data_IF_404522631902
#
_entry.id   IF_404522631902
#
_cell.length_a   1.000
_cell.length_b   1.000
_cell.length_c   1.000
_cell.angle_alpha   90.00
_cell.angle_beta   90.00
_cell.angle_gamma   90.00
#
_symmetry.space_group_name_H-M   'P 1'
#
loop_
_entity.id
_entity.type
_entity.pdbx_description
1 polymer ?
#
# COMPACT_ATOMS: atom_id res chain seq x y z
N UNK A 1 14.75 -20.55 -1.57
CA UNK A 1 15.67 -20.23 -2.16
C UNK A 1 15.60 -18.97 -3.67
N UNK A 2 14.59 -18.95 -3.87
CA UNK A 2 14.49 -18.62 -5.46
C UNK A 2 14.42 -17.07 -5.75
N UNK A 3 13.45 -16.37 -4.62
CA UNK A 3 13.83 -14.78 -4.52
C UNK A 3 14.90 -14.19 -4.48
N UNK A 4 15.91 -14.72 -3.68
CA UNK A 4 17.26 -13.63 -3.32
C UNK A 4 17.93 -13.74 -4.49
N UNK A 5 17.99 -14.92 -5.32
CA UNK A 5 18.44 -14.70 -6.35
C UNK A 5 18.27 -14.02 -7.38
N UNK A 6 16.99 -13.85 -7.91
CA UNK A 6 16.47 -12.73 -8.64
C UNK A 6 16.65 -11.50 -8.10
N UNK A 7 16.79 -10.93 -7.06
CA UNK A 7 17.09 -9.71 -6.07
C UNK A 7 18.66 -9.56 -6.83
N UNK A 8 19.67 -10.54 -6.29
CA UNK A 8 20.97 -10.23 -6.79
C UNK A 8 21.16 -9.92 -8.17
N UNK A 9 20.42 -10.65 -9.04
CA UNK A 9 20.59 -10.39 -10.84
C UNK A 9 19.72 -9.08 -11.33
N UNK A 10 19.56 -7.97 -10.20
CA UNK A 10 18.31 -7.31 -10.18
C UNK A 10 19.15 -6.06 -11.52
N UNK A 11 18.76 -5.92 -13.21
CA UNK A 11 19.72 -4.85 -13.81
C UNK A 11 21.01 -5.54 -14.24
N UNK A 12 21.20 -6.92 -14.25
CA UNK A 12 22.26 -7.85 -14.46
C UNK A 12 22.01 -8.15 -16.11
N UNK A 13 22.92 -9.05 -16.74
CA UNK A 13 22.86 -9.26 -17.85
C UNK A 13 21.87 -10.48 -18.02
N UNK A 14 21.71 -11.37 -16.95
CA UNK A 14 20.94 -12.89 -16.76
C UNK A 14 19.14 -12.50 -16.70
N UNK A 15 19.12 -11.15 -16.78
CA UNK A 15 17.37 -10.84 -16.31
C UNK A 15 17.26 -10.34 -17.82
N UNK A 16 18.02 -10.20 -18.87
CA UNK A 16 17.90 -9.68 -20.39
C UNK A 16 17.81 -7.95 -20.20
N UNK A 17 17.88 -7.22 -21.61
CA UNK A 17 17.56 -6.22 -21.63
C UNK A 17 16.90 -5.79 -22.74
N UNK A 18 16.17 -4.74 -23.06
CA UNK A 18 15.30 -3.95 -24.43
C UNK A 18 16.22 -2.82 -24.65
N UNK A 19 17.04 -3.17 -26.12
CA UNK A 19 17.83 -1.76 -26.97
C UNK A 19 16.55 -1.09 -27.55
N UNK A 20 17.32 0.29 -27.27
CA UNK A 20 16.53 1.28 -27.63
C UNK A 20 17.04 2.06 -28.70
N UNK A 21 16.92 2.34 -30.28
CA UNK A 21 17.59 2.77 -30.95
C UNK A 21 16.89 4.37 -31.52
N UNK A 22 17.50 5.32 -31.68
CA UNK A 22 17.31 6.40 -31.70
C UNK A 22 17.39 6.18 -33.74
N UNK A 23 15.63 6.48 -33.96
CA UNK A 23 15.62 6.65 -35.71
C UNK A 23 16.91 7.66 -36.42
N UNK A 24 17.01 8.89 -35.91
CA UNK A 24 17.29 9.91 -36.15
C UNK A 24 19.00 10.26 -35.53
N UNK A 25 20.02 9.42 -34.72
CA UNK A 25 21.09 9.63 -35.01
C UNK A 25 21.72 8.65 -34.21
N UNK A 26 20.84 7.18 -34.27
CA UNK A 26 22.08 6.31 -34.44
C UNK A 26 22.51 5.35 -33.24
N UNK A 27 21.99 6.87 -32.56
CA UNK A 27 22.66 6.15 -31.13
C UNK A 27 21.61 4.91 -30.04
N UNK A 28 22.16 3.85 -29.57
CA UNK A 28 22.02 2.68 -28.99
C UNK A 28 21.85 3.12 -26.99
N UNK A 29 20.94 2.88 -26.90
CA UNK A 29 20.83 2.31 -25.43
C UNK A 29 20.38 1.33 -24.78
N UNK A 30 20.97 0.74 -23.82
CA UNK A 30 20.73 -0.59 -22.74
C UNK A 30 20.18 -0.46 -21.85
N UNK A 31 18.59 -1.24 -21.73
CA UNK A 31 18.22 -0.66 -20.40
C UNK A 31 17.97 -1.96 -19.78
N UNK A 32 18.34 -2.66 -18.88
CA UNK A 32 18.88 -3.96 -18.30
C UNK A 32 17.22 -4.27 -17.33
N UNK A 33 16.58 -5.32 -17.64
CA UNK A 33 15.46 -5.88 -16.89
C UNK A 33 15.84 -5.77 -15.11
N UNK A 34 14.84 -5.66 -14.54
CA UNK A 34 14.80 -5.40 -13.16
C UNK A 34 14.34 -6.47 -12.77
N UNK A 35 14.23 -7.38 -11.37
CA UNK A 35 13.96 -8.09 -10.49
C UNK A 35 12.19 -8.31 -10.36
N UNK A 36 11.88 -6.69 -10.41
CA UNK A 36 10.57 -6.16 -10.14
C UNK A 36 10.06 -7.43 -8.77
N UNK A 37 10.86 -7.57 -7.78
CA UNK A 37 10.95 -7.83 -6.66
C UNK A 37 11.00 -6.71 -5.75
N UNK A 38 9.80 -6.49 -4.86
CA UNK A 38 9.25 -5.87 -3.67
C UNK A 38 10.49 -5.52 -2.30
N UNK A 39 11.12 -6.61 -2.32
CA UNK A 39 12.49 -6.77 -1.49
C UNK A 39 13.74 -6.29 -1.70
N UNK A 40 13.92 -5.97 -3.03
CA UNK A 40 14.52 -5.06 -3.99
C UNK A 40 14.61 -3.81 -3.41
N UNK A 41 15.63 -3.25 -2.94
CA UNK A 41 15.17 -1.95 -2.80
C UNK A 41 15.71 -0.81 -3.33
N UNK A 42 15.97 -1.05 -4.86
CA UNK A 42 15.93 -0.50 -6.17
C UNK A 42 14.67 -0.59 -6.54
N UNK A 43 13.82 -1.54 -6.54
CA UNK A 43 12.38 -1.72 -7.33
C UNK A 43 11.26 -1.62 -6.37
N UNK A 44 11.70 -1.57 -5.22
CA UNK A 44 10.66 -1.92 -3.92
C UNK A 44 10.74 -0.01 -3.55
N UNK A 45 11.80 0.85 -3.56
CA UNK A 45 11.81 1.75 -3.97
C UNK A 45 11.33 3.09 -4.52
N UNK A 46 10.84 2.12 -5.71
CA UNK A 46 10.39 2.56 -7.19
C UNK A 46 8.92 2.34 -7.37
N UNK A 47 8.17 1.75 -6.87
CA UNK A 47 7.20 1.25 -7.02
C UNK A 47 6.30 1.70 -5.47
N UNK A 48 7.25 1.78 -4.42
CA UNK A 48 6.53 2.51 -3.22
C UNK A 48 6.28 4.52 -3.56
N UNK A 49 7.09 4.78 -4.30
CA UNK A 49 7.20 6.35 -4.99
C UNK A 49 5.86 6.25 -5.58
N UNK A 50 6.43 5.40 -7.53
CA UNK A 50 4.84 5.55 -7.97
C UNK A 50 3.56 4.77 -7.52
N UNK A 51 4.07 4.46 -6.56
CA UNK A 51 2.19 4.51 -5.58
C UNK A 51 1.76 5.61 -4.20
N UNK A 52 3.09 6.19 -3.78
CA UNK A 52 2.89 7.28 -3.08
C UNK A 52 2.31 8.46 -4.16
N UNK A 53 2.64 8.85 -5.16
CA UNK A 53 2.61 9.64 -6.33
C UNK A 53 1.32 9.01 -6.93
N UNK A 54 0.70 8.36 -7.24
CA UNK A 54 -0.59 7.85 -7.32
C UNK A 54 -1.50 8.25 -6.28
N UNK A 55 -1.13 8.14 -4.90
CA UNK A 55 -2.26 8.12 -3.82
C UNK A 55 -2.10 9.35 -4.15
N UNK A 56 -0.86 10.48 -3.81
CA UNK A 56 -0.97 11.93 -3.37
C UNK A 56 -1.62 12.80 -4.51
N UNK A 57 -1.90 11.96 -5.97
CA UNK A 57 -2.64 12.89 -7.07
C UNK A 57 -4.16 12.63 -6.83
N UNK A 58 -4.74 11.97 -5.61
CA UNK A 58 -6.03 11.88 -5.40
C UNK A 58 -6.82 12.06 -4.04
N UNK A 59 -5.38 12.60 -3.57
CA UNK A 59 -5.91 13.21 -1.98
C UNK A 59 -6.51 14.65 -2.18
N UNK A 60 -7.24 15.43 -1.42
CA UNK A 60 -7.42 16.41 -0.79
C UNK A 60 -7.11 17.13 -0.60
N UNK A 61 -6.43 18.64 -0.65
CA UNK A 61 -6.14 19.91 -0.25
C UNK A 61 -6.32 20.31 1.14
N UNK A 62 -6.56 18.82 2.03
CA UNK A 62 -7.13 18.99 3.56
C UNK A 62 -5.83 19.22 4.44
N UNK A 63 -6.15 19.14 5.29
CA UNK A 63 -5.10 18.84 6.61
C UNK A 63 -5.37 17.05 6.94
N UNK A 64 -4.63 16.26 6.70
CA UNK A 64 -5.16 14.80 6.92
C UNK A 64 -4.16 14.71 8.69
N UNK A 65 -5.12 13.50 8.83
CA UNK A 65 -4.50 13.01 10.68
C UNK A 65 -3.72 11.15 9.93
N UNK A 66 -2.93 11.03 10.75
CA UNK A 66 -2.19 9.86 10.29
C UNK A 66 -2.93 9.04 11.73
N UNK A 67 -3.50 7.51 11.49
CA UNK A 67 -3.73 6.26 12.88
C UNK A 67 -3.13 5.40 12.36
N UNK A 68 -2.84 4.52 12.79
CA UNK A 68 -2.62 2.85 13.32
C UNK A 68 -3.60 1.97 14.05
N UNK A 69 -3.86 0.82 13.13
CA UNK A 69 -4.74 0.10 13.98
C UNK A 69 -3.88 -1.09 13.86
N UNK A 70 -3.64 -1.79 15.15
CA UNK A 70 -3.08 -2.79 15.11
C UNK A 70 -3.64 -3.98 16.09
N UNK A 71 -3.02 -4.70 15.32
CA UNK A 71 -3.31 -6.61 15.88
C UNK A 71 -2.92 -6.78 17.12
N UNK A 72 -4.14 -7.07 17.86
CA UNK A 72 -3.56 -8.05 19.44
C UNK A 72 -2.69 -8.85 19.35
N UNK A 73 -1.54 -9.13 20.06
CA UNK A 73 -0.61 -10.12 20.08
C UNK A 73 -1.39 -11.21 20.05
N UNK A 74 -2.50 -11.68 20.67
CA UNK A 74 -3.09 -12.94 20.92
C UNK A 74 -3.36 -13.52 19.56
N UNK A 75 -4.11 -12.45 18.77
CA UNK A 75 -4.86 -12.42 17.64
C UNK A 75 -3.81 -13.02 16.83
N UNK A 76 -2.69 -12.34 16.54
CA UNK A 76 -1.40 -12.32 14.76
C UNK A 76 -1.13 -13.47 14.64
N UNK A 77 -1.11 -14.71 15.40
CA UNK A 77 -0.80 -16.06 15.04
C UNK A 77 -2.12 -16.42 14.11
N UNK A 78 -3.25 -16.23 14.07
CA UNK A 78 -4.59 -16.32 13.42
C UNK A 78 -4.29 -16.26 12.16
N UNK A 79 -3.83 -14.66 11.98
CA UNK A 79 -3.86 -14.17 10.45
C UNK A 79 -2.39 -14.62 9.73
N UNK A 80 -1.29 -14.93 10.79
CA UNK A 80 -0.41 -15.79 10.17
C UNK A 80 -0.75 -16.97 9.12
N UNK A 81 -1.45 -18.13 10.02
CA UNK A 81 -1.62 -19.36 9.31
C UNK A 81 -2.84 -19.01 8.40
N UNK A 82 -3.76 -18.09 8.31
CA UNK A 82 -4.54 -17.82 7.03
C UNK A 82 -4.39 -16.43 7.08
N UNK A 83 -3.78 -15.95 5.60
CA UNK A 83 -3.11 -14.69 5.49
C UNK A 83 -4.95 -14.81 4.54
N UNK A 84 -5.87 -14.29 4.69
CA UNK A 84 -7.13 -14.27 3.94
C UNK A 84 -7.39 -13.32 4.47
N UNK A 85 -7.62 -13.66 5.84
CA UNK A 85 -8.27 -12.82 7.47
C UNK A 85 -7.34 -11.34 7.12
N UNK A 86 -6.04 -11.11 6.12
CA UNK A 86 -5.65 -9.85 6.46
C UNK A 86 -6.82 -8.77 5.65
N UNK A 87 -7.62 -9.33 4.74
CA UNK A 87 -8.56 -8.46 3.92
C UNK A 87 -9.57 -7.96 5.41
N UNK A 88 -9.97 -8.81 6.12
CA UNK A 88 -11.00 -8.14 6.89
C UNK A 88 -10.81 -6.97 8.06
N UNK A 89 -9.30 -7.33 8.10
CA UNK A 89 -8.64 -5.57 8.97
C UNK A 89 -9.20 -4.37 8.28
N UNK A 90 -9.35 -3.99 6.71
CA UNK A 90 -10.01 -3.26 6.22
C UNK A 90 -10.87 -2.56 6.67
N UNK A 91 -11.69 -3.89 6.59
CA UNK A 91 -13.80 -3.83 6.73
C UNK A 91 -13.41 -3.39 8.30
N UNK A 92 -12.38 -4.02 9.54
CA UNK A 92 -13.05 -3.66 10.71
C UNK A 92 -12.28 -1.92 11.01
N UNK A 93 -11.42 -1.87 10.16
CA UNK A 93 -11.29 -0.40 10.32
C UNK A 93 -12.05 0.34 9.94
N UNK A 94 -12.34 0.34 8.98
CA UNK A 94 -13.96 1.37 7.67
C UNK A 94 -15.03 0.94 9.21
N UNK A 95 -15.66 -0.11 9.79
CA UNK A 95 -16.49 -0.17 11.21
C UNK A 95 -16.26 0.43 12.29
N UNK A 96 -14.84 0.62 12.68
CA UNK A 96 -14.53 1.51 13.53
C UNK A 96 -14.54 3.11 13.50
N UNK A 97 -14.21 3.09 12.23
CA UNK A 97 -14.60 5.33 11.77
C UNK A 97 -15.91 5.44 11.81
N UNK A 98 -16.87 4.65 11.07
CA UNK A 98 -18.21 4.80 11.09
C UNK A 98 -19.13 4.95 12.55
N UNK A 99 -18.32 3.88 13.04
CA UNK A 99 -19.10 3.82 14.50
C UNK A 99 -18.13 5.22 15.43
N UNK A 100 -17.25 5.83 15.34
CA UNK A 100 -16.73 6.97 16.10
C UNK A 100 -17.40 8.51 15.33
N UNK A 101 -17.62 7.98 14.18
CA UNK A 101 -18.23 9.58 13.24
C UNK A 101 -19.80 9.75 14.04
N UNK A 102 -20.48 8.72 14.11
CA UNK A 102 -22.04 8.66 14.60
C UNK A 102 -21.91 8.97 16.13
N UNK A 103 -20.56 8.65 17.03
CA UNK A 103 -20.78 8.37 18.16
C UNK A 103 -20.73 10.25 18.50
N UNK A 104 -19.53 10.61 17.68
CA UNK A 104 -19.11 12.05 17.77
C UNK A 104 -19.83 12.95 17.75
N UNK A 105 -21.58 12.80 17.47
CA UNK A 105 -22.85 13.55 18.50
C UNK A 105 -23.37 14.73 16.70
N UNK A 106 -22.58 14.78 15.98
CA UNK A 106 -23.16 16.20 15.35
C UNK A 106 -23.98 15.06 14.15
N UNK A 107 -24.88 16.29 14.01
CA UNK A 107 -25.75 15.82 12.68
C UNK A 107 -25.78 14.88 11.37
N UNK A 108 -24.88 13.97 11.37
CA UNK A 108 -23.85 13.18 10.67
C UNK A 108 -24.55 11.87 10.13
N UNK A 109 -25.37 11.59 10.00
CA UNK A 109 -26.00 10.14 9.43
C UNK A 109 -25.79 9.83 8.35
N UNK A 110 -25.23 11.45 7.81
CA UNK A 110 -24.81 11.44 6.38
C UNK A 110 -23.09 11.51 6.45
N UNK A 111 -22.21 11.51 6.94
CA UNK A 111 -21.24 11.63 6.75
C UNK A 111 -20.09 10.53 6.37
N UNK A 112 -19.51 10.95 5.36
CA UNK A 112 -18.70 9.56 4.62
C UNK A 112 -17.39 10.34 5.18
N UNK A 113 -16.09 9.40 6.22
CA UNK A 113 -14.80 9.38 6.21
C UNK A 113 -14.47 9.50 4.75
N UNK A 114 -13.56 10.17 4.38
CA UNK A 114 -12.26 9.50 3.88
C UNK A 114 -11.24 9.48 4.18
N UNK A 115 -10.94 8.29 3.60
CA UNK A 115 -9.42 7.45 4.44
C UNK A 115 -8.65 6.96 2.79
N UNK A 116 -7.45 6.68 3.62
CA UNK A 116 -6.43 5.80 2.65
C UNK A 116 -6.20 4.80 3.61
N UNK A 117 -6.45 3.99 3.58
CA UNK A 117 -5.77 2.90 4.79
C UNK A 117 -4.85 1.80 3.70
N UNK A 118 -3.86 1.28 4.69
CA UNK A 118 -2.39 0.56 4.11
C UNK A 118 -2.24 -0.54 4.81
N UNK A 119 -2.53 -1.74 4.45
CA UNK A 119 -1.84 -2.99 5.36
C UNK A 119 -0.62 -2.94 5.15
N UNK A 120 0.28 -3.15 6.49
CA UNK A 120 1.24 -3.62 6.82
C UNK A 120 1.68 -4.82 7.70
N UNK A 121 2.27 -5.84 6.85
CA UNK A 121 2.07 -7.63 7.46
C UNK A 121 3.42 -7.59 8.88
N UNK A 122 4.54 -7.00 8.64
CA UNK A 122 5.44 -6.95 9.56
C UNK A 122 6.20 -5.26 10.42
N UNK A 123 6.86 -5.55 11.06
CA UNK A 123 7.22 -4.37 11.96
C UNK A 123 8.92 -4.23 11.31
N UNK A 124 9.43 -3.12 11.94
CA UNK A 124 10.79 -2.91 11.37
C UNK A 124 11.88 -3.94 11.27
N UNK A 125 11.56 -4.76 12.70
CA UNK A 125 12.41 -5.87 12.65
C UNK A 125 12.36 -7.27 12.26
N UNK A 126 11.29 -6.96 11.07
CA UNK A 126 10.36 -8.13 10.33
C UNK A 126 9.68 -9.13 11.59
N UNK A 127 9.25 -8.62 12.24
CA UNK A 127 8.38 -9.60 13.31
C UNK A 127 7.21 -9.56 13.11
N UNK A 128 6.66 -10.63 12.79
CA UNK A 128 4.63 -10.31 12.47
C UNK A 128 4.00 -9.49 13.01
N UNK A 129 3.45 -8.46 13.00
CA UNK A 129 2.40 -7.64 13.47
C UNK A 129 1.48 -6.67 12.69
N UNK A 130 0.48 -7.75 11.97
CA UNK A 130 0.00 -7.68 11.11
C UNK A 130 -0.75 -5.74 11.80
N UNK A 131 -0.91 -4.73 10.72
CA UNK A 131 -1.05 -3.36 11.32
C UNK A 131 -1.86 -2.59 10.00
N UNK A 132 -2.92 -2.06 10.11
CA UNK A 132 -3.27 -1.06 9.19
C UNK A 132 -3.16 0.60 9.49
N UNK A 133 -2.27 0.98 8.70
CA UNK A 133 -2.22 2.64 8.78
C UNK A 133 -3.01 3.48 7.79
N UNK A 134 -3.48 4.42 8.38
CA UNK A 134 -4.15 5.66 7.71
C UNK A 134 -3.82 6.75 7.87
N UNK A 135 -4.51 7.24 6.62
CA UNK A 135 -4.49 8.60 6.42
C UNK A 135 -5.63 9.05 6.54
N UNK A 136 -6.36 10.02 7.06
CA UNK A 136 -7.62 10.31 7.22
C UNK A 136 -7.77 11.85 7.27
N UNK A 137 -8.38 12.14 5.99
CA UNK A 137 -8.71 14.21 5.72
C UNK A 137 -9.59 14.05 6.87
N UNK A 138 -9.48 15.31 7.54
CA UNK A 138 -10.15 16.27 8.71
C UNK A 138 -11.28 16.70 8.30
N UNK A 139 -12.19 16.53 7.31
CA UNK A 139 -13.30 16.76 7.05
C UNK A 139 -13.80 15.72 6.40
N UNK A 140 -14.90 15.53 6.80
CA UNK A 140 -16.04 14.46 6.68
C UNK A 140 -17.17 14.98 5.65
N UNK A 141 -17.64 14.02 4.32
CA UNK A 141 -18.42 14.60 3.58
C UNK A 141 -19.54 14.25 3.38
N UNK A 142 -20.21 14.99 2.80
CA UNK A 142 -21.96 14.60 3.06
C UNK A 142 -22.36 14.22 1.58
N UNK A 143 -21.89 13.86 1.07
CA UNK A 143 -22.84 13.39 -0.54
C UNK A 143 -21.87 12.03 -0.70
N UNK A 144 -22.36 11.07 -1.18
CA UNK A 144 -21.81 9.72 -1.80
C UNK A 144 -21.11 9.55 -3.12
N UNK A 145 -21.35 10.97 -3.69
CA UNK A 145 -20.32 11.25 -5.50
C UNK A 145 -19.24 11.02 -4.58
N UNK A 146 -17.88 10.52 -5.63
CA UNK A 146 -16.93 10.85 -5.49
C UNK A 146 -15.87 10.64 -4.59
N UNK A 147 -15.09 9.34 -4.29
CA UNK A 147 -13.94 8.62 -3.42
C UNK A 147 -14.66 8.22 -2.36
N UNK A 148 -15.26 7.07 -2.05
CA UNK A 148 -15.32 6.40 -0.84
C UNK A 148 -13.71 5.51 -0.71
N UNK A 149 -13.48 5.48 0.09
CA UNK A 149 -12.05 4.20 0.56
C UNK A 149 -11.06 4.08 -0.57
N UNK A 150 -9.87 4.70 -0.49
CA UNK A 150 -9.00 4.20 -0.90
C UNK A 150 -8.08 3.33 -0.43
N UNK A 151 -8.87 2.28 -0.38
CA UNK A 151 -7.77 0.88 0.15
C UNK A 151 -6.56 0.61 -1.16
N UNK A 152 -5.42 0.57 -0.19
CA UNK A 152 -4.06 0.73 -0.67
C UNK A 152 -3.48 -0.76 0.05
N UNK A 153 -3.37 -1.28 -1.11
CA UNK A 153 -2.27 -3.07 -0.55
C UNK A 153 -1.14 -1.99 -0.75
N UNK A 154 -0.44 -2.84 0.51
CA UNK A 154 0.64 -2.75 0.06
C UNK A 154 0.94 -4.28 -0.01
N UNK A 155 0.61 -4.93 -1.03
CA UNK A 155 0.41 -6.39 -0.84
C UNK A 155 1.99 -6.92 -0.56
N UNK A 156 1.97 -7.95 0.71
CA UNK A 156 3.26 -8.46 1.15
C UNK A 156 2.91 -10.22 0.11
N UNK A 157 2.39 -9.59 -1.23
CA UNK A 157 2.33 -10.59 -2.44
C UNK A 157 3.61 -11.11 -2.74
N UNK A 158 4.03 -12.29 -1.70
CA UNK A 158 4.87 -13.17 -1.93
C UNK A 158 4.31 -14.10 -2.79
N UNK A 159 3.89 -13.92 -4.31
CA UNK A 159 3.49 -14.39 -5.14
C UNK A 159 4.04 -16.17 -4.82
N UNK A 160 3.09 -17.15 -4.72
CA UNK A 160 3.36 -18.43 -4.37
C UNK A 160 4.26 -18.69 -5.51
#
# INVERSE_FOLDING_TARGET
>A
MKAINFIILCEQHDLGHSLYECPHCQNFTFVWHTCKSRFCNKCGIRYARQLSDSISSKLFDCPHRHGVFTVPEPLRPYFQKDRSLLHELFGAVEDTLHYVIRKAGTKQDELIPCAVLTLHTFGRPLNWIPHITMILCGFPFKNSYSIGWLRSWIPLNLRK
#
